data_IF_505381949389
#
_entry.id   IF_505381949389
#
_cell.length_a   1.000
_cell.length_b   1.000
_cell.length_c   1.000
_cell.angle_alpha   90.00
_cell.angle_beta   90.00
_cell.angle_gamma   90.00
#
_symmetry.space_group_name_H-M   'P 1'
#
loop_
_entity.id
_entity.type
_entity.pdbx_description
1 polymer ?
#
# COMPACT_ATOMS: atom_id res chain seq x y z
N UNK A 1 -51.37 8.75 -37.13
CA UNK A 1 -50.86 8.74 -35.99
C UNK A 1 -50.40 7.46 -35.47
N UNK A 2 -49.31 7.33 -34.98
CA UNK A 2 -49.06 6.45 -33.99
C UNK A 2 -47.40 6.24 -33.97
N UNK A 3 -46.34 7.03 -33.86
CA UNK A 3 -44.85 7.22 -33.01
C UNK A 3 -44.93 5.92 -31.87
N UNK A 4 -44.69 5.26 -31.85
CA UNK A 4 -43.81 4.59 -30.77
C UNK A 4 -43.14 4.67 -30.62
N UNK A 5 -42.58 5.72 -29.43
CA UNK A 5 -41.54 5.71 -29.03
C UNK A 5 -40.93 4.75 -28.23
N UNK A 6 -39.82 3.73 -28.06
CA UNK A 6 -39.29 2.80 -27.45
C UNK A 6 -38.69 3.64 -25.91
N UNK A 7 -38.32 3.33 -25.54
CA UNK A 7 -37.54 3.72 -23.53
C UNK A 7 -36.40 3.50 -24.11
N UNK A 8 -35.58 4.11 -24.64
CA UNK A 8 -34.06 3.91 -24.89
C UNK A 8 -33.25 4.79 -23.48
N UNK A 9 -33.99 4.46 -22.08
CA UNK A 9 -33.44 5.34 -21.26
C UNK A 9 -32.89 4.08 -19.85
N UNK A 10 -32.85 3.35 -20.25
CA UNK A 10 -31.57 2.61 -18.78
C UNK A 10 -30.33 2.05 -19.50
N UNK A 11 -30.06 2.45 -20.28
CA UNK A 11 -28.19 2.54 -21.07
C UNK A 11 -27.66 3.92 -20.82
N UNK A 12 -28.47 4.83 -20.59
CA UNK A 12 -27.50 5.80 -20.46
C UNK A 12 -27.33 6.44 -18.73
N UNK A 13 -27.57 5.82 -17.70
CA UNK A 13 -27.30 5.91 -16.64
C UNK A 13 -26.31 4.87 -15.81
N UNK A 14 -26.19 3.73 -16.83
CA UNK A 14 -24.71 3.20 -15.97
C UNK A 14 -22.75 3.56 -16.37
N UNK A 15 -23.28 3.62 -17.97
CA UNK A 15 -22.68 4.79 -18.05
C UNK A 15 -21.39 6.01 -17.53
N UNK A 16 -22.69 6.71 -16.49
CA UNK A 16 -22.12 8.07 -16.34
C UNK A 16 -21.70 7.72 -14.90
N UNK A 17 -22.02 6.19 -14.33
CA UNK A 17 -21.61 6.42 -12.72
C UNK A 17 -20.29 5.45 -12.65
N UNK A 18 -19.48 5.40 -13.71
CA UNK A 18 -18.20 4.33 -13.91
C UNK A 18 -18.46 3.34 -13.39
N UNK A 19 -16.90 2.21 -12.72
CA UNK A 19 -17.65 1.13 -12.13
C UNK A 19 -17.96 1.38 -10.83
N UNK A 20 -18.32 0.17 -9.91
CA UNK A 20 -19.04 0.22 -8.93
C UNK A 20 -17.56 0.82 -7.80
N UNK A 21 -16.39 0.17 -7.52
CA UNK A 21 -15.60 0.75 -6.67
C UNK A 21 -15.36 1.94 -6.58
N UNK A 22 -15.29 2.49 -7.70
CA UNK A 22 -15.19 4.30 -8.42
C UNK A 22 -16.20 4.78 -7.58
N UNK A 23 -17.93 4.81 -7.71
CA UNK A 23 -18.66 5.16 -6.81
C UNK A 23 -18.23 5.47 -5.03
N UNK A 24 -18.14 3.63 -5.07
CA UNK A 24 -17.87 3.75 -3.99
C UNK A 24 -16.67 4.60 -3.18
N UNK A 25 -15.36 4.89 -3.71
CA UNK A 25 -14.54 5.52 -3.59
C UNK A 25 -14.19 7.12 -3.13
N UNK A 26 -15.46 7.42 -4.05
CA UNK A 26 -16.25 8.54 -4.33
C UNK A 26 -16.73 8.80 -3.04
N UNK A 27 -18.23 8.12 -2.71
CA UNK A 27 -18.98 8.25 -1.57
C UNK A 27 -17.99 8.69 -0.76
N UNK A 28 -16.40 7.73 -0.47
CA UNK A 28 -16.08 7.57 1.20
C UNK A 28 -14.98 8.73 1.26
N UNK A 29 -14.80 9.53 -0.05
CA UNK A 29 -13.76 10.49 0.01
C UNK A 29 -14.67 11.51 0.26
N UNK A 30 -15.91 11.70 0.10
CA UNK A 30 -16.93 13.19 -0.07
C UNK A 30 -17.21 13.09 1.13
N UNK A 31 -17.13 11.97 2.34
CA UNK A 31 -17.81 12.27 3.78
C UNK A 31 -16.53 12.65 4.16
N UNK A 32 -15.45 11.94 4.19
CA UNK A 32 -14.49 11.61 5.22
C UNK A 32 -13.41 12.86 4.89
N UNK A 33 -13.54 13.53 3.45
CA UNK A 33 -12.33 14.74 3.25
C UNK A 33 -13.50 15.96 2.67
N UNK A 34 -13.85 16.59 3.26
CA UNK A 34 -14.79 17.77 3.08
C UNK A 34 -14.12 18.69 2.65
N UNK A 35 -13.14 18.94 2.51
CA UNK A 35 -12.17 20.16 2.27
C UNK A 35 -11.41 20.28 0.61
N UNK A 36 -10.90 21.10 0.10
CA UNK A 36 -10.35 21.19 -0.66
C UNK A 36 -9.76 19.87 -1.09
N UNK A 37 -10.01 19.80 -2.09
CA UNK A 37 -9.82 18.20 -2.87
C UNK A 37 -8.50 17.69 -3.79
N UNK A 38 -7.25 17.16 -3.64
CA UNK A 38 -6.37 16.64 -4.19
C UNK A 38 -6.79 16.92 -5.79
N UNK A 39 -5.57 17.28 -6.96
CA UNK A 39 -5.79 16.94 -8.14
C UNK A 39 -6.01 15.46 -8.85
N UNK A 40 -5.45 14.35 -8.01
CA UNK A 40 -5.87 13.12 -8.09
C UNK A 40 -7.32 12.71 -7.72
N UNK A 41 -7.87 13.28 -7.34
CA UNK A 41 -9.76 13.19 -6.56
C UNK A 41 -10.03 13.18 -7.91
N UNK A 42 -9.62 13.91 -8.84
CA UNK A 42 -10.26 14.00 -10.11
C UNK A 42 -10.99 12.70 -11.13
N UNK A 43 -10.20 11.97 -10.60
CA UNK A 43 -10.52 10.54 -11.22
C UNK A 43 -12.23 10.19 -10.84
N UNK A 44 -12.32 9.99 -9.04
CA UNK A 44 -13.06 10.06 -8.66
C UNK A 44 -14.50 10.74 -8.58
N UNK A 45 -14.36 12.00 -9.01
CA UNK A 45 -15.16 13.17 -9.33
C UNK A 45 -15.66 13.74 -10.21
N UNK A 46 -15.24 14.08 -11.33
CA UNK A 46 -14.84 14.15 -12.69
C UNK A 46 -16.13 13.88 -13.32
N UNK A 47 -16.81 14.12 -14.12
CA UNK A 47 -18.14 13.74 -15.18
C UNK A 47 -17.62 13.03 -16.10
N UNK A 48 -16.13 13.03 -16.91
CA UNK A 48 -16.19 12.07 -17.37
C UNK A 48 -14.93 11.02 -16.96
N UNK A 49 -16.05 9.75 -17.51
CA UNK A 49 -15.63 8.57 -16.91
C UNK A 49 -15.19 7.69 -18.22
N UNK A 50 -14.21 7.32 -18.65
CA UNK A 50 -13.40 6.17 -19.78
C UNK A 50 -14.75 5.23 -19.83
N UNK A 51 -15.33 5.11 -20.58
CA UNK A 51 -16.20 4.12 -21.28
C UNK A 51 -15.20 2.50 -20.78
N UNK A 52 -14.00 2.44 -21.11
CA UNK A 52 -13.49 0.95 -20.80
C UNK A 52 -13.02 0.72 -19.87
N UNK A 53 -13.43 1.61 -18.54
CA UNK A 53 -13.09 1.00 -17.12
C UNK A 53 -13.45 -0.18 -16.49
N UNK A 54 -13.44 -1.06 -16.27
CA UNK A 54 -13.71 -2.01 -15.18
C UNK A 54 -13.13 -1.81 -14.11
N UNK A 55 -13.45 -2.21 -13.06
CA UNK A 55 -13.13 -1.53 -11.41
C UNK A 55 -11.33 -2.54 -11.60
N UNK A 56 -10.69 -3.08 -12.12
CA UNK A 56 -9.55 -3.62 -12.34
C UNK A 56 -8.43 -2.38 -13.00
N UNK A 57 -9.13 -1.74 -14.34
CA UNK A 57 -8.19 -0.92 -15.19
C UNK A 57 -8.59 0.53 -14.25
N UNK A 58 -9.62 0.79 -13.76
CA UNK A 58 -9.71 2.18 -13.04
C UNK A 58 -8.72 2.05 -11.45
N UNK A 59 -9.25 0.83 -10.53
CA UNK A 59 -7.85 0.79 -9.23
C UNK A 59 -6.34 0.59 -10.32
N UNK A 60 -5.93 0.55 -11.14
CA UNK A 60 -4.83 0.85 -11.62
C UNK A 60 -4.29 1.95 -11.71
N UNK A 61 -5.21 2.47 -12.81
CA UNK A 61 -5.42 4.01 -13.08
C UNK A 61 -5.30 4.69 -11.75
N UNK A 62 -5.96 5.13 -10.98
CA UNK A 62 -6.29 5.20 -9.91
C UNK A 62 -4.85 5.15 -8.88
N UNK A 63 -4.00 3.74 -9.21
CA UNK A 63 -3.08 4.03 -7.97
C UNK A 63 -1.66 4.47 -8.79
N UNK A 64 -1.82 3.79 -10.01
CA UNK A 64 -0.59 4.74 -10.60
C UNK A 64 -0.65 6.48 -10.28
N UNK A 65 -1.75 6.96 -10.76
CA UNK A 65 -1.75 8.73 -10.71
C UNK A 65 -1.19 8.89 -9.18
N UNK A 66 -1.73 8.41 -8.12
CA UNK A 66 -0.81 8.29 -6.64
C UNK A 66 0.43 8.33 -6.50
N UNK A 67 0.58 6.79 -6.82
CA UNK A 67 2.43 6.90 -6.92
C UNK A 67 2.33 6.00 -8.05
N UNK A 68 3.05 6.92 -9.41
CA UNK A 68 3.35 6.66 -10.65
C UNK A 68 4.57 5.97 -10.59
N UNK A 69 4.03 4.75 -10.98
CA UNK A 69 5.37 3.45 -11.37
C UNK A 69 6.40 3.83 -10.26
N UNK A 70 6.26 3.58 -9.31
CA UNK A 70 6.72 3.75 -7.88
C UNK A 70 7.92 4.76 -7.40
N UNK A 71 7.52 5.98 -8.09
CA UNK A 71 8.20 6.98 -8.02
C UNK A 71 7.05 8.01 -7.77
N UNK A 72 7.34 9.14 -6.33
CA UNK A 72 6.88 10.17 -5.73
C UNK A 72 7.29 11.47 -6.42
N UNK A 73 5.98 12.04 -6.65
CA UNK A 73 5.88 13.41 -7.66
C UNK A 73 5.30 14.26 -7.05
N UNK A 74 5.40 15.28 -7.13
CA UNK A 74 4.97 16.69 -6.24
C UNK A 74 4.09 16.88 -5.76
N UNK A 75 2.99 15.81 -6.14
CA UNK A 75 1.26 15.59 -5.80
C UNK A 75 1.24 14.27 -5.25
N UNK A 76 1.95 13.56 -5.28
CA UNK A 76 1.54 12.25 -4.64
C UNK A 76 1.16 12.16 -3.11
N UNK A 77 2.27 12.64 -2.70
CA UNK A 77 1.55 13.50 -1.06
C UNK A 77 -0.19 13.71 -0.75
N UNK A 78 -0.53 14.58 -1.63
CA UNK A 78 -2.02 15.07 -1.81
C UNK A 78 -2.84 13.84 -1.75
N UNK A 79 -2.34 13.31 -2.62
CA UNK A 79 -2.88 11.78 -3.32
C UNK A 79 -3.04 10.40 -1.84
N UNK A 80 -1.97 9.96 -0.98
CA UNK A 80 -1.50 9.88 -0.04
C UNK A 80 -2.83 9.86 0.73
N UNK A 81 -3.81 10.81 0.75
CA UNK A 81 -4.67 11.71 2.01
C UNK A 81 -5.79 10.93 2.16
N UNK A 82 -5.98 10.63 0.11
CA UNK A 82 -7.22 9.48 -0.40
C UNK A 82 -6.97 8.37 0.11
N UNK A 83 -6.12 7.63 -0.38
CA UNK A 83 -5.80 6.14 0.40
C UNK A 83 -5.33 5.78 1.76
N UNK A 84 -5.76 7.06 2.75
CA UNK A 84 -5.44 6.98 4.19
C UNK A 84 -6.79 7.19 4.41
N UNK A 85 -7.84 7.70 3.53
CA UNK A 85 -9.40 8.24 4.08
C UNK A 85 -10.23 6.76 3.43
N UNK A 86 -10.03 5.98 2.24
CA UNK A 86 -10.30 4.62 2.11
C UNK A 86 -9.73 3.70 3.22
N UNK A 87 -8.92 3.64 2.97
CA UNK A 87 -7.72 2.61 3.73
C UNK A 87 -8.44 2.56 5.41
N UNK A 88 -8.79 3.66 5.77
CA UNK A 88 -9.65 3.27 7.14
C UNK A 88 -11.34 3.30 7.18
N UNK A 89 -11.72 3.26 6.33
CA UNK A 89 -13.46 3.56 6.52
C UNK A 89 -13.79 1.91 6.11
N UNK A 90 -14.66 1.35 6.93
CA UNK A 90 -15.03 -0.08 6.97
C UNK A 90 -16.10 -0.07 5.30
N UNK A 91 -16.38 0.74 4.89
CA UNK A 91 -17.43 0.28 3.58
C UNK A 91 -16.45 -0.26 2.20
N UNK A 92 -15.18 0.31 3.13
CA UNK A 92 -14.25 -0.48 1.22
C UNK A 92 -13.79 -1.45 2.24
N UNK A 93 -14.14 -2.67 1.23
CA UNK A 93 -13.62 -4.19 1.15
C UNK A 93 -12.45 -4.12 1.66
N UNK A 94 -11.87 -5.23 2.22
CA UNK A 94 -10.60 -5.10 3.02
C UNK A 94 -9.45 -5.65 2.20
N UNK A 95 -9.97 -6.28 0.68
CA UNK A 95 -8.94 -6.62 -0.01
C UNK A 95 -8.30 -4.74 -0.49
N UNK A 96 -9.68 -3.81 -1.07
CA UNK A 96 -8.86 -2.57 -1.03
C UNK A 96 -8.48 -1.48 -0.29
N UNK A 97 -8.50 -2.36 0.95
CA UNK A 97 -7.86 -1.74 1.97
C UNK A 97 -6.34 -2.21 2.39
N UNK A 98 -6.16 -3.48 2.29
CA UNK A 98 -4.62 -4.43 2.01
C UNK A 98 -3.81 -3.35 0.62
N UNK A 99 -4.69 -3.86 -0.37
CA UNK A 99 -4.03 -2.89 -1.69
C UNK A 99 -3.81 -0.99 -1.30
N UNK A 100 -4.52 -0.40 -1.11
CA UNK A 100 -4.26 1.07 -0.05
C UNK A 100 -3.13 1.48 0.87
N UNK A 101 -3.17 0.68 1.80
CA UNK A 101 -2.26 0.74 2.76
C UNK A 101 -0.90 -0.36 2.30
N UNK A 102 -0.73 -1.34 1.38
CA UNK A 102 0.66 -1.55 0.68
C UNK A 102 0.97 -0.17 -0.39
N UNK A 103 0.21 0.21 -1.28
CA UNK A 103 0.69 1.12 -1.69
C UNK A 103 1.20 2.68 -1.10
N UNK A 104 0.84 2.77 0.38
CA UNK A 104 1.19 3.91 1.39
C UNK A 104 2.10 2.86 1.95
N UNK A 105 3.09 1.93 2.34
CA UNK A 105 4.12 1.42 2.50
C UNK A 105 4.80 1.67 1.15
N UNK A 106 4.74 1.21 0.02
CA UNK A 106 5.54 1.59 -0.90
C UNK A 106 5.91 3.17 -0.92
N UNK A 107 4.99 3.72 -1.05
CA UNK A 107 5.44 5.23 -1.20
C UNK A 107 6.04 5.81 0.02
N UNK A 108 5.84 5.23 1.43
CA UNK A 108 6.77 5.68 2.24
C UNK A 108 8.41 5.02 2.25
N UNK A 109 8.63 3.99 1.57
CA UNK A 109 9.60 3.50 1.33
C UNK A 109 10.54 3.62 0.41
N UNK A 110 10.09 4.25 -1.18
CA UNK A 110 10.71 5.32 -1.80
C UNK A 110 12.06 4.96 -1.95
N UNK A 111 12.39 6.32 -1.34
CA UNK A 111 13.65 6.44 -0.80
C UNK A 111 14.71 5.34 -0.99
N UNK A 112 14.51 5.13 0.46
CA UNK A 112 14.88 3.59 0.94
C UNK A 112 15.00 2.49 0.34
N UNK A 113 14.52 2.05 -0.77
CA UNK A 113 14.18 1.40 -2.06
C UNK A 113 15.09 1.63 -3.07
N UNK A 114 14.66 3.05 -3.77
CA UNK A 114 15.87 3.43 -4.89
C UNK A 114 17.02 3.33 -4.36
N UNK A 115 17.53 3.90 -3.04
CA UNK A 115 18.70 3.53 -2.77
C UNK A 115 19.24 1.97 -2.94
N UNK A 116 18.50 1.12 -2.41
CA UNK A 116 19.01 -0.37 -2.40
C UNK A 116 19.24 -0.88 -3.46
N UNK A 117 18.79 -0.20 -5.04
CA UNK A 117 18.09 -0.65 -5.94
C UNK A 117 19.33 -0.02 -7.18
N UNK A 118 19.74 1.72 -6.79
CA UNK A 118 20.56 2.09 -7.73
C UNK A 118 21.91 2.52 -7.45
N UNK A 119 22.19 2.17 -5.85
CA UNK A 119 23.68 2.38 -5.41
C UNK A 119 24.57 1.75 -6.12
N UNK A 120 26.17 2.68 -6.42
CA UNK A 120 26.05 4.27 -5.52
C UNK A 120 25.16 5.79 -6.64
N UNK A 121 25.05 4.93 -7.55
CA UNK A 121 24.36 6.00 -8.45
C UNK A 121 23.12 6.63 -8.10
N UNK A 122 22.70 7.65 -8.36
CA UNK A 122 20.94 8.25 -8.16
C UNK A 122 20.08 7.70 -9.14
N UNK A 123 19.05 7.41 -8.49
CA UNK A 123 17.77 6.98 -9.34
C UNK A 123 17.68 8.35 -10.56
N UNK A 124 17.13 7.75 -11.83
CA UNK A 124 17.30 9.23 -12.85
C UNK A 124 16.29 9.68 -12.54
N UNK A 125 14.92 8.92 -11.88
CA UNK A 125 13.67 9.75 -11.39
C UNK A 125 13.20 9.90 -10.20
N UNK A 126 14.37 10.06 -9.34
CA UNK A 126 14.28 10.04 -7.76
C UNK A 126 14.07 11.70 -7.89
N UNK A 127 13.00 12.14 -6.75
CA UNK A 127 13.13 13.19 -6.43
C UNK A 127 12.65 13.42 -5.15
N UNK A 128 13.87 13.65 -4.16
CA UNK A 128 14.18 13.52 -2.55
C UNK A 128 13.29 14.39 -2.13
N UNK A 129 12.22 15.48 -2.24
CA UNK A 129 11.91 16.42 -2.02
C UNK A 129 10.28 15.62 -1.49
N UNK A 130 9.68 15.32 -2.40
CA UNK A 130 8.57 14.49 -3.02
C UNK A 130 8.50 13.57 -2.01
N UNK A 131 9.72 12.36 -2.13
CA UNK A 131 9.74 10.92 -1.37
C UNK A 131 9.57 11.36 0.01
N UNK A 132 10.22 12.96 0.11
CA UNK A 132 10.65 12.83 2.06
C UNK A 132 9.32 14.17 2.03
N UNK A 133 8.30 14.25 1.59
CA UNK A 133 6.89 14.86 1.89
C UNK A 133 5.69 13.46 1.65
N UNK A 134 5.94 12.51 0.68
CA UNK A 134 5.03 11.12 0.21
C UNK A 134 4.73 10.70 2.15
N UNK A 135 6.55 10.41 2.39
CA UNK A 135 6.63 10.26 4.08
C UNK A 135 6.57 10.50 4.95
N UNK A 136 6.35 11.79 5.08
CA UNK A 136 5.01 12.77 6.23
C UNK A 136 4.19 12.57 6.24
N UNK A 137 3.75 12.80 4.72
CA UNK A 137 2.29 12.31 4.84
C UNK A 137 2.05 10.71 5.42
N UNK A 138 2.60 9.77 4.72
CA UNK A 138 2.17 8.26 5.56
C UNK A 138 2.46 8.38 6.67
N UNK A 139 2.95 9.21 7.73
CA UNK A 139 3.71 9.21 8.82
C UNK A 139 2.62 9.61 9.40
N UNK A 140 1.70 10.91 8.70
CA UNK A 140 0.48 11.27 9.30
C UNK A 140 -0.69 10.34 9.57
N UNK A 141 -0.95 9.65 8.87
CA UNK A 141 -2.00 9.06 9.09
C UNK A 141 -1.11 7.29 9.79
N UNK A 142 -0.59 7.11 9.92
CA UNK A 142 0.09 6.23 10.36
C UNK A 142 -0.51 5.47 11.65
N UNK A 143 -0.72 6.48 12.41
CA UNK A 143 -1.64 6.42 13.92
C UNK A 143 -2.90 5.75 13.67
N UNK A 144 -3.92 6.44 12.76
CA UNK A 144 -5.27 5.75 12.59
C UNK A 144 -4.90 4.77 11.78
N UNK A 145 -3.97 4.41 10.63
CA UNK A 145 -3.72 3.04 10.21
C UNK A 145 -3.91 1.85 11.27
N UNK A 146 -3.03 2.58 12.30
CA UNK A 146 -2.62 1.22 13.01
C UNK A 146 -3.30 1.11 14.36
N UNK A 147 -4.43 2.30 14.48
CA UNK A 147 -5.73 2.21 15.16
C UNK A 147 -6.58 0.97 14.94
N UNK A 148 -6.75 0.51 13.54
CA UNK A 148 -8.13 -0.25 12.87
C UNK A 148 -7.19 -1.80 13.06
N UNK A 149 -5.69 -1.91 13.75
CA UNK A 149 -5.09 -3.44 13.60
C UNK A 149 -6.49 -4.68 14.25
N UNK A 150 -7.38 -4.07 14.90
CA UNK A 150 -7.83 -5.72 15.75
C UNK A 150 -8.99 -5.57 15.09
N UNK A 151 -9.64 -4.73 13.95
CA UNK A 151 -11.04 -4.94 12.93
C UNK A 151 -10.44 -5.41 11.77
N UNK A 152 -9.10 -5.23 11.25
CA UNK A 152 -8.67 -6.18 10.02
C UNK A 152 -8.37 -7.22 10.22
N UNK A 153 -8.39 -8.13 8.96
CA UNK A 153 -7.76 -9.06 8.56
C UNK A 153 -6.60 -9.40 8.46
N UNK A 154 -5.93 -11.04 8.36
CA UNK A 154 -5.21 -11.24 8.71
C UNK A 154 -3.88 -10.46 7.53
N UNK A 155 -4.48 -10.48 6.19
CA UNK A 155 -3.58 -9.58 4.75
C UNK A 155 -3.27 -8.10 5.15
N UNK A 156 -4.04 -7.43 5.71
CA UNK A 156 -4.23 -5.58 5.84
C UNK A 156 -2.99 -5.85 7.60
N UNK A 157 -3.35 -7.13 8.28
CA UNK A 157 -2.60 -7.15 9.75
C UNK A 157 -0.68 -7.03 9.14
N UNK A 158 -0.39 -8.00 7.85
CA UNK A 158 1.04 -7.72 7.89
C UNK A 158 0.91 -6.52 6.94
N UNK A 159 0.46 -5.93 6.35
CA UNK A 159 1.33 -4.46 5.63
C UNK A 159 0.90 -3.42 7.10
N UNK A 160 0.06 -3.71 7.91
CA UNK A 160 0.04 -2.76 9.12
C UNK A 160 1.73 -3.02 9.62
N UNK A 161 1.59 -4.58 9.48
CA UNK A 161 3.05 -4.80 10.58
C UNK A 161 4.25 -3.82 9.99
N UNK A 162 4.32 -4.08 8.66
CA UNK A 162 5.16 -3.59 7.86
C UNK A 162 5.55 -1.84 7.92
N UNK A 163 4.43 -1.16 7.91
CA UNK A 163 3.95 0.26 7.98
C UNK A 163 4.63 0.92 9.79
N UNK A 164 4.38 -0.32 10.37
CA UNK A 164 4.76 0.31 11.96
C UNK A 164 6.17 -0.20 12.00
N UNK A 165 6.81 -1.03 11.63
CA UNK A 165 8.30 -1.02 11.38
C UNK A 165 9.08 0.25 10.96
N UNK A 166 8.42 1.05 9.94
CA UNK A 166 8.68 2.28 8.79
C UNK A 166 8.89 3.37 9.67
N UNK A 167 7.38 3.41 10.38
CA UNK A 167 7.13 4.65 11.47
C UNK A 167 7.33 3.63 12.97
N UNK A 168 8.38 3.68 13.64
CA UNK A 168 8.38 3.08 14.69
C UNK A 168 8.31 4.18 16.03
N UNK A 169 7.36 3.69 16.88
CA UNK A 169 7.41 4.54 17.97
C UNK A 169 7.34 3.54 19.29
N UNK A 170 7.40 4.65 20.37
CA UNK A 170 7.62 3.53 21.83
C UNK A 170 6.45 2.93 21.85
N UNK A 171 5.35 3.21 21.38
CA UNK A 171 3.78 2.37 21.58
C UNK A 171 3.98 1.19 20.49
N UNK A 172 4.37 1.15 19.00
CA UNK A 172 3.79 0.88 17.90
C UNK A 172 5.24 -0.99 18.00
N UNK A 173 6.01 -0.36 18.55
CA UNK A 173 6.94 -1.69 18.07
C UNK A 173 6.88 -2.83 19.46
N UNK A 174 6.82 -2.45 20.63
CA UNK A 174 6.10 -2.99 22.04
C UNK A 174 4.89 -4.20 21.97
N UNK A 175 4.34 -3.23 20.70
CA UNK A 175 2.99 -4.22 20.70
C UNK A 175 3.08 -5.38 19.68
N UNK A 176 3.47 -5.05 18.72
CA UNK A 176 3.99 -5.93 17.40
C UNK A 176 4.20 -7.33 17.52
N UNK A 177 5.37 -7.76 18.82
CA UNK A 177 5.49 -8.84 19.43
C UNK A 177 3.98 -9.57 20.07
N UNK A 178 3.13 -9.37 20.86
CA UNK A 178 2.20 -10.18 20.96
C UNK A 178 0.62 -10.21 19.84
N UNK A 179 0.83 -9.01 18.93
CA UNK A 179 0.11 -8.74 17.66
C UNK A 179 0.39 -9.87 16.88
N UNK A 180 1.54 -9.92 16.83
CA UNK A 180 2.31 -11.35 15.38
C UNK A 180 2.35 -12.82 16.08
N UNK A 181 2.19 -12.48 17.18
CA UNK A 181 2.77 -14.48 18.22
C UNK A 181 1.42 -14.98 17.45
N UNK A 182 0.56 -15.16 17.07
CA UNK A 182 -0.74 -15.82 15.92
C UNK A 182 0.04 -16.18 14.75
N UNK A 183 0.49 -15.30 13.99
CA UNK A 183 1.00 -15.31 12.70
C UNK A 183 1.97 -16.43 12.43
N UNK A 184 3.40 -16.15 14.04
CA UNK A 184 3.99 -17.06 13.97
C UNK A 184 4.21 -18.88 14.30
N UNK A 185 2.91 -18.89 15.39
CA UNK A 185 2.38 -19.89 14.97
C UNK A 185 1.85 -20.79 13.93
N UNK A 186 0.83 -19.81 13.24
CA UNK A 186 0.11 -20.87 12.34
C UNK A 186 1.53 -20.92 11.36
N UNK A 187 2.22 -19.91 10.94
CA UNK A 187 2.91 -20.26 9.35
C UNK A 187 4.53 -20.14 9.93
N UNK A 188 4.75 -21.42 9.69
CA UNK A 188 5.93 -22.10 10.12
C UNK A 188 7.37 -21.60 9.41
N UNK A 189 8.41 -21.38 9.43
CA UNK A 189 9.65 -20.16 9.42
C UNK A 189 9.65 -21.05 7.65
N UNK A 190 10.28 -20.32 6.83
CA UNK A 190 10.27 -20.71 5.03
C UNK A 190 9.18 -20.54 4.57
N UNK A 191 8.21 -20.37 4.89
CA UNK A 191 6.79 -19.59 4.02
C UNK A 191 7.12 -18.38 4.59
N UNK A 192 6.56 -18.03 3.10
CA UNK A 192 6.34 -16.44 2.72
C UNK A 192 5.83 -15.55 4.03
N UNK A 193 4.45 -15.92 4.60
CA UNK A 193 4.23 -15.08 5.70
C UNK A 193 4.98 -15.38 7.02
N UNK A 194 5.37 -16.42 6.98
CA UNK A 194 6.29 -17.26 8.09
C UNK A 194 7.24 -16.13 8.52
N UNK A 195 8.21 -16.25 7.42
CA UNK A 195 9.50 -15.12 7.12
C UNK A 195 9.40 -13.87 7.09
N UNK A 196 8.05 -13.52 6.46
CA UNK A 196 7.76 -11.93 6.63
C UNK A 196 7.99 -11.54 7.99
N UNK A 197 6.69 -12.34 8.36
CA UNK A 197 6.59 -12.12 9.92
C UNK A 197 7.56 -11.93 10.73
N UNK A 198 8.47 -12.86 10.96
CA UNK A 198 10.00 -12.71 11.47
C UNK A 198 10.94 -12.02 10.98
N UNK A 199 10.84 -11.36 10.03
CA UNK A 199 11.84 -10.12 9.59
C UNK A 199 11.32 -8.94 10.14
N UNK A 200 9.98 -8.86 10.42
CA UNK A 200 9.24 -7.50 10.69
C UNK A 200 9.33 -7.46 11.95
N UNK A 201 9.35 -8.82 12.66
CA UNK A 201 9.74 -8.84 14.34
C UNK A 201 11.74 -8.66 14.84
N UNK A 202 12.29 -8.92 13.67
CA UNK A 202 13.94 -8.53 13.76
C UNK A 202 13.78 -6.71 13.64
N UNK A 203 13.16 -6.32 12.74
CA UNK A 203 13.17 -4.94 12.26
C UNK A 203 12.47 -4.14 13.75
N UNK A 204 11.44 -4.85 14.67
CA UNK A 204 11.13 -4.21 15.34
C UNK A 204 11.77 -4.37 16.90
N UNK A 205 12.86 -4.95 16.89
CA UNK A 205 13.98 -5.17 17.63
C UNK A 205 14.87 -3.83 18.17
N UNK A 206 15.19 -2.78 16.89
CA UNK A 206 16.14 -2.08 16.26
C UNK A 206 17.66 -2.56 16.62
N UNK A 207 17.85 -3.96 16.55
CA UNK A 207 19.52 -3.89 16.10
C UNK A 207 19.55 -4.40 15.22
N UNK A 208 20.62 -3.22 14.67
CA UNK A 208 21.26 -2.93 13.55
C UNK A 208 22.21 -4.24 12.95
N UNK A 209 22.80 -4.68 14.17
CA UNK A 209 23.81 -5.84 14.01
C UNK A 209 22.76 -6.89 13.01
N UNK A 210 21.67 -7.14 14.21
CA UNK A 210 20.78 -8.23 13.85
C UNK A 210 19.88 -7.92 12.62
N UNK A 211 19.36 -6.78 12.47
CA UNK A 211 18.44 -6.58 11.11
C UNK A 211 19.19 -7.09 9.87
N UNK A 212 20.58 -6.23 9.98
CA UNK A 212 22.10 -6.53 8.65
C UNK A 212 21.62 -8.22 8.92
N UNK A 213 22.14 -8.91 9.85
CA UNK A 213 22.68 -10.11 9.79
C UNK A 213 21.68 -11.56 8.89
N UNK A 214 20.13 -10.89 9.54
CA UNK A 214 19.53 -11.08 8.58
C UNK A 214 19.14 -10.87 7.45
N UNK A 215 18.63 -9.63 7.10
CA UNK A 215 18.88 -9.39 5.82
C UNK A 215 19.87 -10.13 4.90
N UNK A 216 20.72 -10.09 5.20
CA UNK A 216 21.90 -11.24 4.14
C UNK A 216 21.75 -12.46 4.19
N UNK A 217 21.35 -12.84 5.60
CA UNK A 217 21.14 -14.46 5.18
C UNK A 217 19.78 -15.07 4.44
N UNK A 218 18.79 -13.92 4.49
CA UNK A 218 17.92 -14.06 3.41
C UNK A 218 17.70 -13.81 2.03
N UNK A 219 18.90 -12.59 2.16
CA UNK A 219 19.13 -12.43 0.10
C UNK A 219 20.13 -12.98 -0.26
N UNK A 220 20.60 -14.31 0.76
CA UNK A 220 21.65 -14.89 0.09
C UNK A 220 20.81 -16.38 -0.20
N UNK A 221 19.73 -16.41 0.46
CA UNK A 221 19.24 -17.86 0.40
C UNK A 221 18.32 -17.88 -1.05
N UNK A 222 17.58 -16.44 -0.40
CA UNK A 222 16.12 -16.76 -1.10
C UNK A 222 15.41 -15.48 -1.99
N UNK A 223 16.39 -14.01 -1.70
CA UNK A 223 15.63 -12.88 -2.46
C UNK A 223 16.90 -12.16 -2.67
N UNK A 224 16.41 -11.58 -4.00
CA UNK A 224 17.73 -10.55 -4.61
C UNK A 224 18.30 -9.51 -3.52
N UNK A 225 19.13 -9.82 -3.28
CA UNK A 225 20.65 -9.17 -2.56
C UNK A 225 20.37 -7.42 -3.05
N UNK A 226 20.80 -6.99 -2.55
CA UNK A 226 21.44 -5.33 -2.92
C UNK A 226 23.43 -5.37 -2.81
N UNK A 227 23.40 -4.48 -3.17
CA UNK A 227 24.80 -3.98 -3.02
C UNK A 227 25.61 -3.95 -1.40
N UNK A 228 26.72 -4.57 -0.86
CA UNK A 228 26.89 -4.68 0.71
C UNK A 228 27.63 -3.08 1.19
N UNK A 229 27.61 -2.55 0.31
CA UNK A 229 27.93 -0.84 0.62
C UNK A 229 26.55 -0.05 0.95
N UNK A 230 25.23 -0.39 0.18
CA UNK A 230 24.11 0.35 0.59
C UNK A 230 24.11 0.11 2.24
N UNK A 231 22.92 1.27 3.07
CA UNK A 231 23.06 1.75 3.96
C UNK A 231 22.25 0.67 4.50
N UNK A 232 22.52 -0.46 5.68
CA UNK A 232 21.34 -1.25 6.23
C UNK A 232 19.67 -0.92 6.49
N UNK A 233 19.86 0.00 6.84
CA UNK A 233 18.32 0.17 6.56
C UNK A 233 17.40 0.37 5.35
N UNK A 234 18.22 0.88 4.50
CA UNK A 234 17.45 1.08 2.61
C UNK A 234 17.91 -1.07 2.14
N UNK A 235 18.66 -1.76 2.87
CA UNK A 235 18.63 -3.38 2.75
C UNK A 235 17.95 -3.86 2.93
N UNK A 236 17.41 -3.35 4.47
CA UNK A 236 15.76 -3.93 5.10
C UNK A 236 15.11 -3.68 4.37
N UNK A 237 14.87 -2.23 4.43
CA UNK A 237 13.12 -1.55 3.73
C UNK A 237 12.90 -2.16 2.23
N UNK A 238 13.76 -2.51 1.10
CA UNK A 238 13.61 -2.95 0.24
C UNK A 238 13.37 -4.84 -0.08
N UNK A 239 13.99 -5.46 1.18
CA UNK A 239 13.98 -6.84 1.03
C UNK A 239 12.59 -6.97 2.29
N UNK A 240 12.16 -5.55 2.85
CA UNK A 240 11.05 -6.29 3.29
C UNK A 240 9.44 -6.00 2.29
N UNK A 241 10.22 -4.95 1.36
CA UNK A 241 9.24 -4.63 0.28
C UNK A 241 9.11 -5.48 -0.85
N UNK A 242 10.22 -6.54 -1.18
CA UNK A 242 9.91 -7.47 -1.57
C UNK A 242 9.34 -8.86 -1.27
N UNK A 243 9.35 -9.18 0.17
CA UNK A 243 8.43 -10.05 1.00
C UNK A 243 6.96 -9.98 0.94
N UNK A 244 6.92 -8.22 0.88
CA UNK A 244 5.44 -8.17 1.08
C UNK A 244 4.67 -8.09 -0.17
N UNK A 245 5.32 -8.10 -0.94
CA UNK A 245 4.63 -7.82 -2.71
C UNK A 245 4.67 -9.69 -3.11
N UNK A 246 5.81 -10.99 -2.78
CA UNK A 246 5.56 -11.96 -2.91
C UNK A 246 4.11 -12.24 -1.87
N UNK A 247 3.87 -11.90 -0.39
CA UNK A 247 3.26 -11.89 0.21
C UNK A 247 1.63 -11.97 -0.75
N UNK A 248 1.39 -10.28 -0.41
CA UNK A 248 0.19 -10.07 -1.30
C UNK A 248 -0.09 -11.48 -2.60
N UNK A 249 1.21 -10.93 -3.47
CA UNK A 249 0.49 -12.33 -4.72
C UNK A 249 -0.13 -13.79 -4.13
N UNK A 250 0.63 -13.89 -3.59
CA UNK A 250 0.33 -15.45 -2.95
C UNK A 250 -1.40 -15.38 -1.79
N UNK A 251 -1.46 -14.69 -1.14
CA UNK A 251 -2.64 -13.93 -0.91
C UNK A 251 -4.35 -13.90 -2.00
N UNK A 252 -3.75 -12.93 -3.08
CA UNK A 252 -4.65 -13.23 -4.43
C UNK A 252 -4.70 -14.80 -4.86
N UNK A 253 -3.78 -14.79 -5.08
CA UNK A 253 -3.84 -16.74 -5.76
C UNK A 253 -4.70 -17.44 -4.80
N UNK A 254 -4.71 -17.64 -3.87
CA UNK A 254 -5.66 -18.36 -2.79
C UNK A 254 -6.97 -18.42 -2.63
N UNK A 255 -7.74 -17.16 -3.09
CA UNK A 255 -8.42 -16.52 -3.13
C UNK A 255 -9.26 -16.89 -4.75
N UNK A 256 -8.41 -16.93 -5.41
CA UNK A 256 -8.82 -17.26 -7.17
C UNK A 256 -9.14 -19.04 -7.23
N UNK A 257 -9.00 -19.80 -6.76
CA UNK A 257 -8.95 -21.22 -6.53
C UNK A 257 -10.40 -21.38 -5.72
N UNK A 258 -11.00 -20.97 -4.96
CA UNK A 258 -12.13 -20.94 -3.76
C UNK A 258 -13.55 -20.38 -4.89
#
# INVERSE_FOLDING_TARGET
>A
MNTSAEPEQTRSSAIASGPPIRQLFRDVIADRLPGPRPSQAAMLFDAEVDPCWDDRSFLGDFYNEILHQDTCQPDTAAGLALLAALAVDDRIPARHRFQGVDLLFSAATVAERHLAETWPDTPPLADPDSEARARRAVQAHAPDLLARWSAECPAVRLVLAGLAVVFPTDRTLPALTPRLRTFTHQHPQGTDIGDYVRFVLVLAAQDEHQILTVTEKLTDAYWTGTARAVPPRARALHLLGQMLTKVGASLTQTHAKQ
#
